data_IF_014767014629
#
_entry.id   IF_014767014629
#
_cell.length_a   1.000
_cell.length_b   1.000
_cell.length_c   1.000
_cell.angle_alpha   90.00
_cell.angle_beta   90.00
_cell.angle_gamma   90.00
#
_symmetry.space_group_name_H-M   'P 1'
#
loop_
_entity.id
_entity.type
_entity.pdbx_description
1 polymer ?
#
# COMPACT_ATOMS: atom_id res chain seq x y z
N UNK A 1 -41.16 -3.80 -3.40
CA UNK A 1 -41.42 -5.25 -2.24
C UNK A 1 -40.43 -5.40 -1.32
N UNK A 2 -39.89 -5.72 -0.76
CA UNK A 2 -39.02 -6.47 0.37
C UNK A 2 -38.83 -7.80 -0.71
N UNK A 3 -40.09 -8.72 -1.44
CA UNK A 3 -39.30 -9.49 -1.74
C UNK A 3 -38.85 -9.44 -3.59
N UNK A 4 -38.90 -8.27 -3.97
CA UNK A 4 -38.25 -8.19 -4.93
C UNK A 4 -36.87 -7.65 -4.82
N UNK A 5 -36.67 -7.29 -3.60
CA UNK A 5 -35.02 -6.56 -3.37
C UNK A 5 -34.22 -7.78 -3.00
N UNK A 6 -34.70 -8.62 -3.11
CA UNK A 6 -34.09 -9.64 -1.93
C UNK A 6 -34.03 -10.86 -2.97
N UNK A 7 -34.79 -10.83 -4.36
CA UNK A 7 -34.33 -11.67 -5.38
C UNK A 7 -33.22 -11.08 -6.31
N UNK A 8 -33.50 -9.77 -6.09
CA UNK A 8 -32.48 -9.08 -7.26
C UNK A 8 -30.78 -9.04 -5.72
N UNK A 9 -30.95 -8.92 -5.29
CA UNK A 9 -29.78 -8.93 -4.00
C UNK A 9 -29.23 -10.44 -4.52
N UNK A 10 -29.96 -11.44 -4.45
CA UNK A 10 -29.26 -12.98 -4.68
C UNK A 10 -28.64 -12.71 -5.92
N UNK A 11 -29.47 -12.32 -7.26
CA UNK A 11 -28.76 -12.38 -8.33
C UNK A 11 -27.54 -11.47 -8.58
N UNK A 12 -27.24 -10.47 -7.55
CA UNK A 12 -26.17 -9.90 -7.57
C UNK A 12 -25.32 -10.32 -7.35
N UNK A 13 -25.39 -11.18 -5.70
CA UNK A 13 -24.33 -12.03 -5.18
C UNK A 13 -23.36 -12.97 -5.86
N UNK A 14 -24.80 -13.59 -6.96
CA UNK A 14 -24.05 -14.72 -7.40
C UNK A 14 -23.37 -14.57 -8.65
N UNK A 15 -23.84 -13.65 -9.45
CA UNK A 15 -23.16 -13.31 -10.73
C UNK A 15 -23.20 -11.87 -11.36
N UNK A 16 -23.39 -10.79 -10.28
CA UNK A 16 -22.54 -9.69 -10.75
C UNK A 16 -21.20 -9.60 -11.43
N UNK A 17 -21.23 -8.76 -12.53
CA UNK A 17 -19.95 -8.20 -13.11
C UNK A 17 -19.76 -7.05 -12.90
N UNK A 18 -18.48 -6.42 -12.26
CA UNK A 18 -18.01 -4.66 -11.79
C UNK A 18 -17.22 -4.54 -13.38
N UNK A 19 -17.82 -3.57 -13.88
CA UNK A 19 -16.73 -2.81 -14.95
C UNK A 19 -16.13 -1.43 -14.90
N UNK A 20 -14.97 -1.08 -15.21
CA UNK A 20 -14.76 -0.07 -15.25
C UNK A 20 -14.39 0.90 -16.49
N UNK A 21 -14.14 1.07 -16.53
CA UNK A 21 -14.03 2.34 -18.17
C UNK A 21 -13.53 3.67 -17.75
N UNK A 22 -12.55 4.14 -18.46
CA UNK A 22 -12.05 5.62 -18.60
C UNK A 22 -13.18 6.42 -18.53
N UNK A 23 -12.71 7.43 -18.40
CA UNK A 23 -13.89 8.93 -18.58
C UNK A 23 -13.28 9.64 -19.96
N UNK A 24 -14.12 9.47 -20.74
CA UNK A 24 -13.27 10.09 -21.87
C UNK A 24 -12.74 11.80 -21.64
N UNK A 25 -11.36 11.82 -22.02
CA UNK A 25 -10.52 12.91 -22.34
C UNK A 25 -9.73 12.70 -20.96
N UNK A 26 -9.80 11.83 -20.00
CA UNK A 26 -9.03 11.27 -19.38
C UNK A 26 -8.33 10.30 -19.20
N UNK A 27 -7.40 10.00 -20.28
CA UNK A 27 -6.60 9.10 -20.42
C UNK A 27 -5.21 9.27 -20.00
N UNK A 28 -4.83 10.44 -20.37
CA UNK A 28 -3.47 10.72 -19.69
C UNK A 28 -3.67 11.13 -18.79
N UNK A 29 -4.58 11.61 -18.13
CA UNK A 29 -4.06 11.81 -16.28
C UNK A 29 -4.37 10.53 -15.48
N UNK A 30 -4.96 9.63 -15.66
CA UNK A 30 -5.12 8.07 -15.68
C UNK A 30 -4.66 7.15 -15.65
N UNK A 31 -3.13 8.02 -16.28
CA UNK A 31 -2.24 6.72 -16.75
C UNK A 31 -1.84 5.26 -15.86
N UNK A 32 -1.79 5.79 -14.69
CA UNK A 32 -2.18 4.93 -13.56
C UNK A 32 -2.83 3.84 -13.56
N UNK A 33 -4.13 4.22 -14.31
CA UNK A 33 -5.42 3.24 -14.33
C UNK A 33 -5.48 2.73 -15.30
N UNK A 34 -4.36 2.45 -15.78
CA UNK A 34 -4.48 1.57 -17.53
C UNK A 34 -5.27 0.25 -17.50
N UNK A 35 -4.85 -0.47 -16.41
CA UNK A 35 -5.20 -1.90 -16.73
C UNK A 35 -6.56 -1.74 -15.82
N UNK A 36 -7.13 -0.89 -16.33
CA UNK A 36 -8.56 -0.34 -15.46
C UNK A 36 -9.41 0.25 -16.85
N UNK A 37 -8.64 0.77 -17.85
CA UNK A 37 -9.69 1.50 -18.81
C UNK A 37 -10.38 0.91 -19.76
N UNK A 38 -10.60 -0.60 -19.72
CA UNK A 38 -11.88 -0.99 -20.04
C UNK A 38 -11.86 -2.15 -19.68
N UNK A 39 -12.44 -2.60 -18.21
CA UNK A 39 -12.25 -3.87 -17.22
C UNK A 39 -13.61 -4.07 -17.05
N UNK A 40 -13.28 -5.62 -16.92
CA UNK A 40 -14.39 -6.56 -16.18
C UNK A 40 -14.24 -7.73 -15.78
N UNK A 41 -14.80 -7.94 -14.76
CA UNK A 41 -14.43 -9.07 -13.92
C UNK A 41 -15.95 -9.71 -13.17
N UNK A 42 -16.13 -10.70 -12.61
CA UNK A 42 -16.87 -11.43 -11.86
C UNK A 42 -16.76 -10.63 -10.41
N UNK A 43 -17.97 -9.87 -9.84
CA UNK A 43 -17.45 -9.17 -8.22
C UNK A 43 -16.95 -10.08 -7.17
N UNK A 44 -17.56 -11.26 -7.57
CA UNK A 44 -17.26 -12.51 -6.76
C UNK A 44 -16.06 -12.43 -6.38
N UNK A 45 -15.34 -12.65 -7.57
CA UNK A 45 -14.26 -13.34 -7.66
C UNK A 45 -12.34 -12.49 -7.40
N UNK A 46 -13.21 -10.74 -7.94
CA UNK A 46 -12.68 -9.93 -8.20
C UNK A 46 -11.88 -9.40 -6.48
N UNK A 47 -10.66 -9.73 -6.72
CA UNK A 47 -9.42 -9.49 -5.65
C UNK A 47 -9.51 -7.48 -4.82
N UNK A 48 -10.14 -7.79 -3.12
CA UNK A 48 -9.55 -7.08 -3.05
C UNK A 48 -9.26 -5.44 -3.46
N UNK A 49 -7.47 -5.74 -3.61
CA UNK A 49 -6.64 -4.35 -4.27
C UNK A 49 -7.19 -3.77 -5.51
N UNK A 50 -7.89 -5.08 -6.33
CA UNK A 50 -8.50 -4.63 -7.40
C UNK A 50 -9.56 -3.43 -7.37
N UNK A 51 -10.86 -4.25 -6.36
CA UNK A 51 -11.77 -2.98 -5.89
C UNK A 51 -11.53 -1.62 -5.54
N UNK A 52 -9.95 -1.90 -4.38
CA UNK A 52 -9.52 -0.12 -3.85
C UNK A 52 -8.86 0.34 -4.84
N UNK A 53 -8.04 -0.16 -5.87
CA UNK A 53 -7.63 0.91 -7.12
C UNK A 53 -8.56 1.25 -8.33
N UNK A 54 -9.97 0.17 -8.18
CA UNK A 54 -11.06 1.17 -9.12
C UNK A 54 -11.61 1.88 -8.89
N UNK A 55 -12.13 2.14 -7.41
CA UNK A 55 -12.97 2.60 -6.18
C UNK A 55 -12.00 3.94 -6.30
N UNK A 56 -10.63 4.23 -6.05
CA UNK A 56 -9.81 5.00 -5.83
C UNK A 56 -9.51 6.12 -7.29
N UNK A 57 -10.07 5.48 -8.51
CA UNK A 57 -9.83 5.71 -9.57
C UNK A 57 -11.21 6.21 -9.68
N UNK A 58 -11.95 5.85 -10.12
CA UNK A 58 -13.77 6.87 -9.26
C UNK A 58 -13.42 8.24 -9.05
N UNK A 59 -13.29 7.29 -7.51
CA UNK A 59 -13.00 9.19 -6.75
C UNK A 59 -12.30 9.80 -7.10
N UNK A 60 -11.18 9.61 -7.68
CA UNK A 60 -10.21 10.96 -8.69
C UNK A 60 -11.15 11.33 -10.21
N UNK A 61 -12.18 11.24 -10.20
CA UNK A 61 -12.86 11.07 -11.58
C UNK A 61 -12.50 10.70 -13.16
N UNK A 62 -11.01 9.73 -12.55
CA UNK A 62 -10.83 9.26 -13.84
C UNK A 62 -11.30 7.77 -14.04
N UNK A 63 -12.21 6.80 -13.52
CA UNK A 63 -12.97 5.79 -14.07
C UNK A 63 -14.50 6.08 -13.75
N UNK A 64 -15.35 5.62 -14.63
CA UNK A 64 -16.45 4.90 -14.51
C UNK A 64 -16.55 4.13 -14.25
N UNK A 65 -17.51 3.77 -13.03
CA UNK A 65 -17.85 1.84 -12.38
C UNK A 65 -19.11 1.53 -12.20
N UNK A 66 -19.47 0.64 -12.28
CA UNK A 66 -20.86 -0.07 -12.52
C UNK A 66 -20.63 -1.47 -12.05
N UNK A 67 -21.63 -2.03 -11.86
CA UNK A 67 -22.36 -3.15 -11.25
C UNK A 67 -23.60 -3.55 -12.57
N UNK A 68 -23.05 -4.89 -13.08
CA UNK A 68 -24.16 -5.73 -14.07
C UNK A 68 -24.67 -7.01 -13.76
N UNK A 69 -25.71 -7.11 -13.90
CA UNK A 69 -26.71 -8.63 -13.85
C UNK A 69 -27.15 -8.77 -15.24
N UNK A 70 -27.30 -10.09 -15.65
CA UNK A 70 -28.60 -10.50 -16.95
C UNK A 70 -29.78 -10.11 -16.65
N UNK A 71 -30.45 -8.76 -16.95
CA UNK A 71 -31.50 -8.14 -16.94
C UNK A 71 -32.36 -9.02 -17.41
N UNK A 72 -32.26 -10.00 -18.40
CA UNK A 72 -33.43 -10.86 -18.76
C UNK A 72 -33.88 -11.44 -17.87
N UNK A 73 -32.62 -11.87 -17.49
CA UNK A 73 -32.56 -13.28 -16.17
C UNK A 73 -33.68 -12.48 -14.65
N UNK A 74 -33.06 -11.53 -14.89
CA UNK A 74 -33.73 -10.62 -13.61
C UNK A 74 -35.17 -10.17 -13.55
N UNK A 75 -35.36 -9.63 -14.75
CA UNK A 75 -36.83 -9.44 -14.96
C UNK A 75 -37.96 -10.69 -14.95
N UNK A 76 -37.52 -11.90 -15.34
CA UNK A 76 -38.39 -13.23 -15.29
C UNK A 76 -38.25 -13.45 -13.93
N UNK A 77 -37.16 -13.30 -13.15
CA UNK A 77 -37.28 -13.53 -11.83
C UNK A 77 -38.73 -12.36 -10.49
N UNK A 78 -38.51 -11.45 -11.75
CA UNK A 78 -39.77 -10.68 -11.27
C UNK A 78 -41.13 -10.20 -11.74
N UNK A 79 -41.28 -11.26 -12.92
CA UNK A 79 -42.19 -11.28 -13.63
C UNK A 79 -42.68 -12.75 -12.77
N UNK A 80 -42.43 -13.87 -12.14
CA UNK A 80 -43.14 -14.91 -11.44
C UNK A 80 -43.31 -13.80 -10.11
N UNK A 81 -43.11 -13.04 -9.67
CA UNK A 81 -43.76 -12.28 -8.09
C UNK A 81 -44.72 -11.93 -8.22
N UNK A 82 -45.18 -10.74 -9.43
CA UNK A 82 -45.60 -9.49 -10.18
C UNK A 82 -46.90 -9.93 -10.98
N UNK A 83 -46.65 -11.08 -11.42
CA UNK A 83 -47.87 -10.89 -13.03
C UNK A 83 -48.47 -12.29 -12.72
N UNK A 84 -49.61 -12.38 -12.63
CA UNK A 84 -50.48 -13.33 -12.42
C UNK A 84 -51.53 -13.50 -13.05
N UNK A 85 -51.63 -13.67 -14.17
CA UNK A 85 -52.51 -13.52 -15.47
C UNK A 85 -51.82 -13.24 -16.66
N UNK A 86 -52.78 -13.55 -18.17
CA UNK A 86 -52.39 -12.55 -19.38
C UNK A 86 -53.37 -12.15 -19.88
N UNK A 87 -53.45 -10.85 -19.07
CA UNK A 87 -54.89 -9.85 -19.83
C UNK A 87 -54.11 -8.46 -19.56
N UNK A 88 -54.79 -7.62 -20.14
CA UNK A 88 -54.45 -5.56 -20.55
C UNK A 88 -53.69 -5.52 -18.84
N UNK A 89 -54.04 -5.53 -17.90
CA UNK A 89 -54.07 -5.50 -16.86
C UNK A 89 -52.57 -6.20 -16.07
N UNK A 90 -52.46 -6.98 -16.54
CA UNK A 90 -51.05 -7.67 -16.29
C UNK A 90 -50.22 -7.30 -17.10
N UNK A 91 -50.00 -6.38 -18.55
CA UNK A 91 -49.61 -6.48 -19.16
C UNK A 91 -48.91 -4.93 -18.35
N UNK A 92 -50.14 -4.12 -17.89
CA UNK A 92 -49.73 -2.89 -17.36
C UNK A 92 -49.07 -2.52 -16.58
N UNK A 93 -49.05 -3.92 -15.54
CA UNK A 93 -48.21 -4.11 -14.44
C UNK A 93 -46.90 -5.02 -14.97
N UNK A 94 -46.71 -5.47 -15.93
CA UNK A 94 -45.51 -5.85 -16.53
C UNK A 94 -44.78 -4.46 -16.45
N UNK A 95 -45.04 -3.46 -17.50
CA UNK A 95 -44.51 -2.44 -17.99
C UNK A 95 -43.95 -1.60 -16.55
N UNK A 96 -45.00 -0.77 -15.86
CA UNK A 96 -44.86 -0.52 -14.25
C UNK A 96 -43.28 -1.41 -13.66
N UNK A 97 -43.29 -2.74 -13.59
CA UNK A 97 -42.19 -3.34 -13.17
C UNK A 97 -40.67 -3.35 -13.64
N UNK A 98 -41.18 -3.26 -14.91
CA UNK A 98 -39.30 -3.08 -16.02
C UNK A 98 -39.15 -1.89 -15.51
N UNK A 99 -40.32 -0.54 -15.92
CA UNK A 99 -39.68 0.14 -15.40
C UNK A 99 -39.23 0.90 -14.22
N UNK A 100 -39.81 0.67 -13.17
CA UNK A 100 -39.40 0.38 -11.79
C UNK A 100 -38.47 -0.14 -11.10
N UNK A 101 -38.09 -1.65 -12.05
CA UNK A 101 -36.52 -2.04 -12.15
C UNK A 101 -35.31 -0.95 -12.72
N UNK A 102 -35.47 -0.78 -13.85
CA UNK A 102 -34.50 0.27 -14.29
C UNK A 102 -34.37 1.62 -13.02
N UNK A 103 -35.12 2.11 -13.14
CA UNK A 103 -34.90 3.35 -12.38
C UNK A 103 -34.93 3.60 -11.05
N UNK A 104 -35.51 3.03 -10.54
CA UNK A 104 -35.39 2.60 -8.81
C UNK A 104 -34.89 1.17 -8.43
N UNK A 105 -35.27 0.34 -8.77
CA UNK A 105 -34.77 -1.32 -8.05
C UNK A 105 -33.31 -1.56 -8.09
N UNK A 106 -33.15 -1.45 -9.17
CA UNK A 106 -31.49 -2.00 -9.97
C UNK A 106 -30.25 -1.23 -8.70
N UNK A 107 -30.41 0.26 -9.52
CA UNK A 107 -29.77 1.76 -8.98
C UNK A 107 -29.46 1.73 -7.59
N UNK A 108 -30.87 1.15 -6.86
CA UNK A 108 -30.53 1.39 -5.76
C UNK A 108 -29.66 0.40 -4.70
N UNK A 109 -29.96 -1.00 -5.52
CA UNK A 109 -29.24 -2.23 -4.82
C UNK A 109 -27.72 -1.90 -5.49
N UNK A 110 -27.59 -1.95 -6.54
CA UNK A 110 -26.36 -1.20 -7.57
C UNK A 110 -25.41 -0.81 -6.12
N UNK A 111 -26.12 0.77 -5.99
CA UNK A 111 -25.69 1.15 -5.02
C UNK A 111 -25.12 0.73 -2.99
N UNK A 112 -25.97 -0.68 -3.20
CA UNK A 112 -26.15 -0.88 -1.66
C UNK A 112 -24.81 -2.41 -2.04
N UNK A 113 -24.53 -2.96 -2.97
CA UNK A 113 -23.27 -3.82 -3.15
C UNK A 113 -21.99 -2.81 -3.41
N UNK A 114 -22.09 -1.77 -4.47
CA UNK A 114 -20.64 -1.11 -4.70
C UNK A 114 -20.42 -0.44 -2.86
N UNK A 115 -21.54 -0.24 -2.24
CA UNK A 115 -20.98 -0.11 -0.92
C UNK A 115 -20.33 -1.49 -0.09
N UNK A 116 -20.97 -2.32 -0.18
CA UNK A 116 -20.97 -3.88 0.45
C UNK A 116 -19.32 -4.55 0.03
N UNK A 117 -19.40 -3.89 -1.35
CA UNK A 117 -17.82 -4.89 -1.71
C UNK A 117 -16.32 -3.63 -1.31
N UNK A 118 -17.16 -2.34 -1.36
CA UNK A 118 -16.03 -1.41 -0.70
C UNK A 118 -15.86 -1.84 0.72
N UNK A 119 -16.55 -2.07 1.31
CA UNK A 119 -16.54 -2.19 3.13
C UNK A 119 -15.43 -3.82 3.00
N UNK A 120 -15.87 -4.65 2.90
CA UNK A 120 -14.84 -6.01 2.05
C UNK A 120 -13.97 -5.95 2.01
N UNK A 121 -13.15 -5.20 0.74
CA UNK A 121 -12.15 -4.96 0.29
C UNK A 121 -11.22 -4.39 1.35
N UNK A 122 -12.31 -2.92 2.18
CA UNK A 122 -11.16 -2.43 3.36
C UNK A 122 -11.11 -3.54 4.41
N UNK A 123 -11.72 -4.29 5.17
CA UNK A 123 -11.25 -5.24 6.10
C UNK A 123 -10.67 -6.40 5.49
N UNK A 124 -10.23 -6.85 4.33
CA UNK A 124 -9.44 -8.06 3.91
C UNK A 124 -8.28 -7.23 3.78
N UNK A 125 -8.03 -5.54 3.17
CA UNK A 125 -6.97 -5.22 3.41
C UNK A 125 -6.03 -4.80 4.28
N UNK A 126 -7.13 -4.33 5.17
CA UNK A 126 -6.88 -4.08 6.75
C UNK A 126 -6.03 -5.13 7.61
N UNK A 127 -7.06 -6.00 7.15
CA UNK A 127 -5.75 -7.69 8.03
C UNK A 127 -4.36 -8.30 7.21
N UNK A 128 -4.50 -8.00 5.90
CA UNK A 128 -3.22 -7.57 5.43
C UNK A 128 -2.23 -6.63 6.03
N UNK A 129 -2.89 -5.53 6.12
CA UNK A 129 -1.44 -4.71 6.92
C UNK A 129 -1.36 -4.75 7.96
N UNK A 130 -2.44 -5.21 9.10
CA UNK A 130 -1.61 -5.32 10.20
C UNK A 130 -1.12 -6.71 10.46
N UNK A 131 -0.98 -7.83 9.70
CA UNK A 131 -0.17 -8.70 9.87
C UNK A 131 1.23 -8.57 8.92
N UNK A 132 1.39 -7.52 7.88
CA UNK A 132 2.72 -6.91 7.44
C UNK A 132 3.43 -6.08 8.64
N UNK A 133 2.32 -5.47 9.26
CA UNK A 133 3.15 -4.83 10.59
C UNK A 133 3.61 -5.87 11.58
N UNK A 134 2.65 -6.28 12.04
CA UNK A 134 3.26 -7.27 12.49
C UNK A 134 4.65 -8.71 12.19
N UNK A 135 4.48 -8.29 10.86
CA UNK A 135 6.08 -9.36 10.22
C UNK A 135 7.15 -8.20 11.01
N UNK A 136 6.74 -7.04 10.64
CA UNK A 136 7.87 -5.97 10.28
C UNK A 136 8.40 -5.81 11.92
N UNK A 137 7.81 -5.73 13.02
CA UNK A 137 7.69 -5.50 14.75
C UNK A 137 8.27 -6.79 15.32
N UNK A 138 7.79 -8.50 14.47
CA UNK A 138 8.62 -9.59 14.49
C UNK A 138 9.26 -9.95 14.33
N UNK A 139 9.97 -8.90 13.45
CA UNK A 139 11.14 -9.37 12.58
C UNK A 139 12.22 -9.48 13.64
N UNK A 140 13.70 -10.53 13.41
CA UNK A 140 14.20 -11.16 14.12
C UNK A 140 14.98 -10.22 14.22
N UNK A 141 15.75 -9.62 15.79
CA UNK A 141 16.59 -8.71 15.52
C UNK A 141 18.09 -8.97 15.65
N UNK A 142 19.18 -8.60 14.90
CA UNK A 142 20.37 -8.58 14.75
C UNK A 142 21.18 -8.76 15.71
N UNK A 143 20.63 -7.88 16.82
CA UNK A 143 21.26 -7.96 18.33
C UNK A 143 22.25 -6.90 18.32
N UNK A 144 23.25 -6.62 19.56
CA UNK A 144 24.28 -6.06 19.75
C UNK A 144 25.35 -5.69 18.98
N UNK A 145 25.54 -5.09 17.72
CA UNK A 145 26.26 -4.98 16.31
C UNK A 145 26.49 -3.90 16.32
N UNK A 146 27.91 -3.34 15.31
CA UNK A 146 28.30 -2.47 14.79
C UNK A 146 28.46 -2.22 13.47
N UNK A 147 26.95 -1.45 13.29
CA UNK A 147 26.66 -1.62 11.93
C UNK A 147 26.56 -0.27 11.26
N UNK A 148 26.58 0.04 9.90
CA UNK A 148 26.34 1.03 8.96
C UNK A 148 25.53 0.92 8.25
N UNK A 149 24.45 1.85 8.57
CA UNK A 149 23.26 2.32 7.65
C UNK A 149 23.32 2.82 6.43
N UNK A 150 22.87 3.14 5.87
CA UNK A 150 22.71 3.56 4.16
C UNK A 150 20.93 4.08 3.99
N UNK A 151 20.78 5.15 4.10
CA UNK A 151 19.57 6.07 3.15
C UNK A 151 19.87 6.24 2.13
N UNK A 152 19.13 5.32 1.14
CA UNK A 152 19.63 5.56 -0.23
C UNK A 152 19.33 6.87 -0.69
N UNK A 153 19.73 7.50 -1.91
CA UNK A 153 19.44 8.67 -3.08
C UNK A 153 20.24 8.71 -3.83
N UNK A 154 19.56 9.24 -5.08
CA UNK A 154 19.91 9.55 -6.15
C UNK A 154 20.59 11.48 -6.05
N UNK A 155 19.92 12.12 -6.07
CA UNK A 155 20.16 13.25 -6.44
C UNK A 155 21.12 14.01 -5.26
N UNK A 156 20.44 13.58 -3.66
CA UNK A 156 20.77 13.96 -2.35
C UNK A 156 22.25 13.23 -1.93
N UNK A 157 22.54 11.97 -2.84
CA UNK A 157 23.26 11.36 -2.48
C UNK A 157 22.67 10.23 -1.19
N UNK A 158 23.74 9.31 -1.09
CA UNK A 158 23.79 8.45 0.19
C UNK A 158 23.78 8.72 1.53
N UNK A 159 22.67 9.25 2.08
CA UNK A 159 23.50 8.84 3.97
C UNK A 159 23.95 8.04 4.36
N UNK A 160 25.06 8.34 5.16
CA UNK A 160 25.45 6.78 5.54
C UNK A 160 25.96 7.23 6.73
N UNK A 161 25.60 6.32 7.77
CA UNK A 161 26.26 6.38 9.72
C UNK A 161 26.59 5.14 9.85
N UNK A 162 27.47 5.39 10.95
CA UNK A 162 27.73 4.38 11.99
C UNK A 162 27.70 4.40 12.78
N UNK A 163 27.16 3.03 13.91
CA UNK A 163 26.48 2.78 14.52
C UNK A 163 27.14 1.75 15.96
N UNK A 164 27.38 1.78 16.66
CA UNK A 164 27.88 0.82 17.77
C UNK A 164 27.12 0.25 17.99
N UNK A 165 27.65 -1.01 19.26
CA UNK A 165 26.77 -1.81 19.54
C UNK A 165 25.43 -1.75 20.44
N UNK A 166 25.62 -0.08 21.33
CA UNK A 166 24.49 0.36 21.49
C UNK A 166 23.52 0.79 20.73
N UNK A 167 23.95 1.15 19.31
CA UNK A 167 22.93 2.40 18.59
C UNK A 167 23.38 3.76 18.69
N UNK A 168 24.21 3.92 18.99
CA UNK A 168 24.97 5.32 19.29
C UNK A 168 25.43 5.83 18.60
N UNK A 169 25.00 6.76 17.72
CA UNK A 169 25.47 7.55 16.44
C UNK A 169 26.91 7.52 16.62
N UNK A 170 28.29 7.05 15.89
CA UNK A 170 29.76 7.26 16.11
C UNK A 170 30.10 8.16 14.75
N UNK A 171 29.63 7.98 13.94
CA UNK A 171 29.91 8.98 12.41
C UNK A 171 29.18 8.95 11.87
N UNK A 172 28.84 9.92 10.18
CA UNK A 172 28.00 10.34 9.52
C UNK A 172 28.61 10.79 7.84
N UNK A 173 28.19 9.75 7.16
CA UNK A 173 29.08 10.78 5.86
C UNK A 173 28.00 11.15 4.67
N UNK A 174 27.99 11.74 3.68
CA UNK A 174 27.31 11.37 2.44
C UNK A 174 28.40 10.76 1.48
N UNK A 175 27.68 9.77 0.64
CA UNK A 175 28.09 9.54 -0.59
C UNK A 175 27.48 9.42 -1.94
N UNK A 176 28.21 9.65 -3.12
CA UNK A 176 27.43 9.78 -4.22
C UNK A 176 27.79 9.07 -5.12
N UNK A 177 27.44 7.67 -5.10
CA UNK A 177 27.48 6.53 -5.91
C UNK A 177 27.22 6.29 -7.12
N UNK A 178 26.15 6.94 -7.05
CA UNK A 178 24.68 6.73 -8.43
C UNK A 178 24.74 8.09 -9.00
N UNK A 179 23.88 8.02 -10.38
CA UNK A 179 23.96 9.12 -10.97
C UNK A 179 22.96 10.14 -10.31
N UNK A 180 23.57 11.33 -10.60
CA UNK A 180 23.67 12.02 -11.76
C UNK A 180 25.60 12.52 -11.18
N UNK A 181 25.88 12.33 -9.83
CA UNK A 181 27.35 12.37 -9.60
C UNK A 181 28.12 11.51 -9.67
N UNK A 182 27.97 10.02 -10.11
CA UNK A 182 28.81 8.79 -10.06
C UNK A 182 29.82 8.80 -9.47
N UNK A 183 30.24 9.44 -8.43
CA UNK A 183 31.41 9.38 -7.48
C UNK A 183 31.60 8.01 -6.72
N UNK A 184 31.90 6.93 -7.88
CA UNK A 184 31.87 5.66 -7.13
C UNK A 184 33.52 4.90 -6.63
N UNK A 185 34.11 5.59 -7.11
CA UNK A 185 35.48 5.32 -6.53
C UNK A 185 35.64 5.89 -4.72
N UNK A 186 35.78 6.94 -5.14
CA UNK A 186 35.33 7.64 -3.89
C UNK A 186 33.99 7.21 -2.70
N UNK A 187 33.36 7.12 -3.25
CA UNK A 187 31.99 6.28 -2.17
C UNK A 187 32.72 5.19 -1.85
N UNK A 188 33.01 3.82 -2.43
CA UNK A 188 33.75 2.80 -2.01
C UNK A 188 35.09 3.08 -1.14
N UNK A 189 36.10 3.94 -1.46
CA UNK A 189 36.85 4.20 -0.49
C UNK A 189 36.36 4.78 0.98
N UNK A 190 35.49 5.81 0.57
CA UNK A 190 34.99 6.15 2.11
C UNK A 190 34.27 4.86 2.70
N UNK A 191 33.24 4.02 1.91
CA UNK A 191 32.57 2.32 3.12
C UNK A 191 33.62 2.20 3.43
N UNK A 192 34.97 1.29 2.76
CA UNK A 192 35.37 0.56 3.02
C UNK A 192 36.41 1.05 4.10
N UNK A 193 36.79 2.18 4.40
CA UNK A 193 37.52 3.40 5.23
C UNK A 193 36.79 2.99 6.42
N UNK A 194 35.24 3.28 6.64
CA UNK A 194 34.33 3.36 7.71
C UNK A 194 34.36 2.40 8.15
N UNK A 195 34.16 1.03 7.28
CA UNK A 195 34.01 -0.28 8.04
C UNK A 195 35.20 -1.08 8.85
N UNK A 196 36.33 -0.53 8.42
CA UNK A 196 37.94 -0.93 9.21
C UNK A 196 37.91 0.13 10.11
N UNK A 197 37.78 1.17 10.32
CA UNK A 197 37.86 2.51 11.31
C UNK A 197 36.92 1.97 12.24
N UNK A 198 35.72 1.83 12.31
CA UNK A 198 34.49 1.18 13.00
C UNK A 198 34.32 0.14 13.17
N UNK A 199 35.24 -0.46 13.08
CA UNK A 199 34.65 -1.92 13.51
C UNK A 199 33.43 -2.93 12.69
N UNK A 200 33.15 -2.36 11.43
CA UNK A 200 31.51 -2.82 11.11
C UNK A 200 31.42 -4.54 11.09
N UNK A 201 30.29 -4.73 11.33
CA UNK A 201 30.03 -5.98 11.52
C UNK A 201 29.01 -6.31 10.67
N UNK A 202 27.82 -5.34 10.39
CA UNK A 202 26.97 -5.19 9.74
C UNK A 202 26.77 -4.19 8.91
N UNK A 203 25.69 -4.41 7.65
CA UNK A 203 25.22 -2.71 6.51
C UNK A 203 23.95 -3.47 6.45
N UNK A 204 23.25 -2.06 6.95
CA UNK A 204 22.27 -2.09 6.77
C UNK A 204 21.58 -0.78 5.26
N UNK A 205 20.78 -1.21 4.55
CA UNK A 205 20.18 -0.41 3.31
C UNK A 205 18.97 0.02 3.17
N UNK A 206 18.53 0.85 3.59
CA UNK A 206 17.29 0.96 3.22
C UNK A 206 16.60 0.40 1.97
N UNK A 207 15.56 -0.05 1.61
CA UNK A 207 14.40 -0.17 0.57
C UNK A 207 13.57 0.35 -0.41
N UNK A 208 13.55 1.59 -0.06
CA UNK A 208 13.27 2.63 -0.85
C UNK A 208 13.80 2.65 -2.49
N UNK A 209 14.09 4.47 -2.55
CA UNK A 209 14.53 4.92 -3.80
C UNK A 209 16.32 4.93 -3.65
N UNK A 210 16.49 4.09 -4.78
CA UNK A 210 17.81 3.78 -5.13
C UNK A 210 18.32 2.58 -4.25
N UNK A 211 17.98 2.35 -3.64
CA UNK A 211 18.09 0.69 -2.27
C UNK A 211 18.70 -0.07 -3.52
N UNK A 212 18.40 -0.86 -4.48
CA UNK A 212 18.71 -1.94 -5.21
C UNK A 212 19.89 -1.48 -5.60
N UNK A 213 20.01 -0.40 -5.93
CA UNK A 213 21.57 0.16 -6.77
C UNK A 213 22.81 0.31 -5.75
N UNK A 214 22.49 0.87 -4.69
CA UNK A 214 22.61 0.62 -3.12
C UNK A 214 23.21 -0.76 -2.89
N UNK A 215 22.55 -0.90 -2.86
CA UNK A 215 22.63 -3.06 -2.26
C UNK A 215 24.08 -3.42 -3.59
N UNK A 216 23.43 -3.60 -4.48
CA UNK A 216 24.82 -4.03 -5.63
C UNK A 216 26.05 -2.88 -5.46
N UNK A 217 25.72 -1.82 -5.44
CA UNK A 217 27.42 -1.02 -4.93
C UNK A 217 27.99 -1.69 -3.96
N UNK A 218 27.31 -1.80 -2.80
CA UNK A 218 27.97 -2.36 -1.52
C UNK A 218 28.32 -3.82 -1.79
N UNK A 219 27.50 -4.54 -2.98
CA UNK A 219 27.81 -6.35 -3.20
C UNK A 219 29.38 -6.18 -3.86
N UNK A 220 30.15 -5.23 -4.75
CA UNK A 220 31.02 -4.92 -5.58
C UNK A 220 32.20 -4.38 -4.55
N UNK A 221 31.85 -4.24 -3.51
CA UNK A 221 33.27 -3.82 -2.57
C UNK A 221 33.68 -5.02 -1.66
N UNK A 222 35.28 -4.70 -1.61
CA UNK A 222 36.01 -5.54 -0.84
C UNK A 222 36.29 -5.28 1.03
N UNK A 223 36.02 -5.67 1.65
CA UNK A 223 36.22 -5.66 3.10
C UNK A 223 37.64 -5.80 3.70
N UNK A 224 37.78 -5.83 4.63
CA UNK A 224 39.14 -6.44 5.39
C UNK A 224 38.73 -7.48 6.50
N UNK A 225 37.16 -7.75 6.30
CA UNK A 225 36.93 -8.34 7.33
C UNK A 225 35.37 -9.28 6.80
N UNK A 226 34.89 -9.81 7.45
CA UNK A 226 33.45 -10.50 6.99
C UNK A 226 32.35 -9.44 7.75
N UNK A 227 31.62 -9.31 6.51
CA UNK A 227 30.75 -8.06 6.29
C UNK A 227 28.98 -8.92 6.12
N UNK A 228 28.36 -8.64 7.03
CA UNK A 228 26.85 -9.34 6.73
C UNK A 228 26.10 -8.21 5.72
N UNK A 229 25.57 -8.02 4.96
CA UNK A 229 24.73 -7.16 4.39
C UNK A 229 23.13 -7.50 4.31
N UNK A 230 22.24 -6.34 4.39
CA UNK A 230 20.81 -6.82 5.04
C UNK A 230 20.31 -5.15 4.16
N UNK A 231 19.22 -5.59 3.65
CA UNK A 231 18.15 -5.07 3.12
C UNK A 231 17.15 -4.59 4.24
N UNK A 232 17.00 -3.45 4.74
CA UNK A 232 16.23 -2.96 5.74
C UNK A 232 14.58 -2.26 5.35
N UNK A 233 13.53 -2.49 5.59
CA UNK A 233 12.33 -1.66 5.74
C UNK A 233 12.57 -0.17 6.01
N UNK A 234 12.46 0.92 5.11
CA UNK A 234 12.78 2.33 5.74
C UNK A 234 10.99 3.13 6.02
N UNK A 235 10.10 2.03 5.93
CA UNK A 235 8.62 2.59 6.09
C UNK A 235 8.30 3.04 7.64
N UNK A 236 7.79 4.53 7.76
CA UNK A 236 7.92 5.43 8.64
C UNK A 236 9.16 6.16 8.79
N UNK A 237 10.44 5.71 7.94
CA UNK A 237 11.36 6.57 8.96
C UNK A 237 11.59 8.37 8.46
N UNK A 238 10.64 8.55 7.53
CA UNK A 238 11.18 9.99 7.43
C UNK A 238 9.73 10.60 8.52
N UNK A 239 8.82 9.60 8.70
CA UNK A 239 7.96 10.48 10.18
C UNK A 239 8.50 10.46 11.42
N UNK A 240 9.36 8.94 11.19
CA UNK A 240 10.49 9.49 12.88
C UNK A 240 11.62 10.51 13.15
N UNK A 241 12.01 10.22 11.26
CA UNK A 241 12.97 11.79 11.46
C UNK A 241 12.70 13.06 11.92
N UNK A 242 11.61 13.29 11.56
CA UNK A 242 10.57 14.57 11.83
C UNK A 242 9.85 14.61 13.29
N UNK A 243 9.84 13.50 13.84
CA UNK A 243 9.09 13.63 15.26
C UNK A 243 9.64 14.00 16.38
N UNK A 244 9.17 14.18 17.30
CA UNK A 244 9.38 14.96 18.76
C UNK A 244 10.62 14.08 19.07
N UNK A 245 10.34 12.26 18.88
CA UNK A 245 11.27 11.95 19.85
C UNK A 245 12.65 11.79 19.00
N UNK A 246 13.09 11.76 17.74
CA UNK A 246 13.86 11.88 17.04
C UNK A 246 14.48 13.07 17.29
N UNK A 247 14.38 14.56 17.32
CA UNK A 247 14.95 15.90 17.73
C UNK A 247 15.02 15.67 18.86
N UNK A 248 14.75 14.59 20.00
CA UNK A 248 15.15 14.42 21.80
C UNK A 248 16.50 13.83 21.98
N UNK A 249 16.46 12.76 20.64
CA UNK A 249 17.47 12.05 20.53
C UNK A 249 18.72 12.01 19.82
N UNK A 250 18.39 12.90 18.94
CA UNK A 250 19.70 13.66 17.86
C UNK A 250 19.63 15.22 17.49
N UNK A 251 19.52 15.87 18.84
CA UNK A 251 19.49 17.37 18.77
C UNK A 251 20.38 18.03 17.47
N UNK A 252 21.32 17.63 17.09
CA UNK A 252 22.05 18.28 16.97
C UNK A 252 22.54 17.90 15.22
N UNK A 253 21.60 16.87 15.17
CA UNK A 253 21.29 15.83 13.65
C UNK A 253 20.25 16.40 12.76
N UNK A 254 20.49 16.55 11.04
CA UNK A 254 19.14 16.78 10.74
C UNK A 254 18.56 15.56 10.33
N UNK A 255 16.97 15.90 9.97
CA UNK A 255 16.50 14.74 9.06
C UNK A 255 16.55 13.87 8.53
N UNK A 256 17.64 14.12 7.69
CA UNK A 256 18.07 12.43 6.28
C UNK A 256 19.61 11.79 7.70
N UNK A 257 20.10 12.28 8.35
CA UNK A 257 20.96 11.49 9.71
C UNK A 257 20.26 10.89 10.54
N UNK A 258 19.17 11.31 10.83
CA UNK A 258 18.13 10.62 12.24
C UNK A 258 17.40 9.26 11.14
N UNK A 259 17.09 9.78 9.65
CA UNK A 259 16.36 8.86 9.24
C UNK A 259 17.71 7.15 8.92
N UNK A 260 18.87 7.76 8.95
CA UNK A 260 19.30 6.99 8.61
C UNK A 260 19.90 6.26 9.66
N UNK A 261 20.08 6.96 11.14
CA UNK A 261 20.27 6.14 12.28
C UNK A 261 19.16 5.00 13.00
N UNK A 262 17.64 5.40 11.91
CA UNK A 262 16.40 5.30 12.52
C UNK A 262 16.80 3.74 11.72
N UNK A 263 16.67 3.10 10.19
CA UNK A 263 17.65 2.01 9.55
C UNK A 263 18.50 0.98 10.51
N UNK A 264 19.23 1.96 10.45
CA UNK A 264 20.45 1.19 11.40
C UNK A 264 19.73 0.06 12.62
N UNK A 265 19.17 1.16 13.67
CA UNK A 265 18.64 0.59 14.80
C UNK A 265 17.32 -0.27 14.41
N UNK A 266 16.22 -0.15 13.22
CA UNK A 266 15.62 -1.23 13.48
C UNK A 266 16.40 -2.54 12.64
N UNK A 267 17.31 -2.83 12.15
CA UNK A 267 17.97 -3.84 11.69
C UNK A 267 19.10 -4.05 13.42
N UNK A 268 18.96 -3.72 14.12
CA UNK A 268 19.59 -4.12 15.75
C UNK A 268 18.34 -4.65 16.13
N UNK A 269 17.30 -3.92 16.91
CA UNK A 269 16.31 -4.43 17.36
C UNK A 269 14.71 -3.73 16.96
N UNK A 270 14.71 -4.53 15.49
CA UNK A 270 12.87 -3.64 15.07
C UNK A 270 11.90 -3.06 16.05
N UNK A 271 11.63 -4.23 16.90
CA UNK A 271 10.24 -4.18 17.67
C UNK A 271 10.40 -2.41 18.94
N UNK A 272 11.57 -2.16 19.56
CA UNK A 272 12.19 -1.32 19.90
C UNK A 272 12.24 -0.16 19.54
N UNK A 273 12.49 -0.04 18.11
CA UNK A 273 12.89 1.63 17.06
C UNK A 273 11.30 1.94 16.46
N UNK A 274 10.79 0.64 16.08
CA UNK A 274 9.24 0.61 15.36
C UNK A 274 8.13 0.62 16.37
N UNK A 275 8.15 1.03 17.70
CA UNK A 275 7.39 1.38 18.01
C UNK A 275 7.05 3.10 18.06
N UNK A 276 8.34 3.67 18.49
CA UNK A 276 8.80 5.13 18.32
C UNK A 276 7.82 5.80 17.47
N UNK A 277 6.99 4.90 16.08
CA UNK A 277 6.19 5.49 15.44
C UNK A 277 5.02 5.24 15.25
N UNK A 278 4.07 6.03 15.27
CA UNK A 278 2.61 5.49 15.23
C UNK A 278 2.15 4.35 14.11
N UNK A 279 1.46 3.46 14.12
CA UNK A 279 1.60 2.40 13.21
C UNK A 279 0.82 2.83 11.91
N UNK A 280 -0.31 3.88 11.92
CA UNK A 280 -0.85 4.35 10.83
C UNK A 280 0.54 5.19 9.99
N UNK A 281 1.23 5.53 10.28
CA UNK A 281 2.53 6.21 9.86
C UNK A 281 3.78 5.32 8.76
N UNK A 282 3.47 4.05 9.44
CA UNK A 282 4.00 2.85 8.67
C UNK A 282 3.66 2.55 7.59
N UNK A 283 4.08 2.26 6.53
CA UNK A 283 3.84 2.28 5.28
C UNK A 283 3.47 0.63 5.02
N UNK A 284 2.70 -0.06 5.09
CA UNK A 284 2.43 -1.32 4.88
C UNK A 284 1.67 -2.38 3.93
N UNK A 285 0.75 -1.04 3.02
CA UNK A 285 -0.47 -1.33 2.01
C UNK A 285 0.10 -0.65 1.01
N UNK A 286 -0.48 -0.62 0.18
CA UNK A 286 -0.30 0.52 -1.55
C UNK A 286 -1.44 1.23 -1.33
N UNK A 287 -2.52 0.67 -0.60
CA UNK A 287 -4.24 1.04 -0.59
C UNK A 287 -4.70 1.95 0.92
N UNK A 288 -3.54 1.44 1.83
CA UNK A 288 -3.76 2.25 3.11
C UNK A 288 -4.33 3.40 3.27
N UNK A 289 -4.30 4.38 2.87
CA UNK A 289 -4.74 5.45 2.89
C UNK A 289 -6.11 5.35 1.91
N UNK A 290 -7.03 4.73 1.42
CA UNK A 290 -8.11 4.20 0.64
C UNK A 290 -9.00 3.24 1.47
N UNK A 291 -8.68 3.11 2.55
CA UNK A 291 -9.91 1.52 3.59
C UNK A 291 -9.57 2.41 4.39
N UNK A 292 -11.11 1.90 5.01
CA UNK A 292 -11.96 3.05 6.39
C UNK A 292 -10.57 3.11 7.27
N UNK A 293 -10.49 4.52 7.91
CA UNK A 293 -9.66 4.70 8.73
C UNK A 293 -9.58 4.67 10.04
N UNK A 294 -10.92 4.47 10.30
CA UNK A 294 -11.13 4.19 12.13
C UNK A 294 -11.25 2.75 12.03
N UNK A 295 -10.97 1.62 11.21
CA UNK A 295 -10.91 0.32 11.27
C UNK A 295 -9.29 0.23 11.26
N UNK A 296 -8.45 0.76 10.57
CA UNK A 296 -7.50 1.38 10.27
C UNK A 296 -6.48 1.11 11.41
N UNK A 297 -7.33 2.24 12.43
CA UNK A 297 -6.48 2.59 13.68
C UNK A 297 -6.68 1.45 14.67
N UNK A 298 -7.82 0.99 14.36
CA UNK A 298 -8.35 -0.25 15.04
C UNK A 298 -7.58 -1.36 15.30
N UNK A 299 -7.17 -1.36 14.01
CA UNK A 299 -6.59 -2.80 13.82
C UNK A 299 -4.51 -2.70 14.04
N UNK A 300 -4.50 -1.53 13.88
CA UNK A 300 -2.92 -1.43 13.61
C UNK A 300 -2.35 -0.96 15.38
N UNK A 301 -3.49 -0.42 16.05
CA UNK A 301 -3.21 -0.10 17.39
C UNK A 301 -3.13 -1.82 18.19
#
# INVERSE_FOLDING_TARGET
SEAARNRVRRLLEREAVITAKVVKGKEQEGEKYTDYFNFQESLKRCPSHRILAIRRGEAEGILKVSLSIDEENALKNLERIFIKGDNESARQVWLAMKDGYKRLLFPSIEAEYMTLSKQKADSEAIRVFAENLRQLLLASPLGNKRVLAIDPGFRTGCKVVCLDETGKLVHNENIYPHPPRNEYKQAAAKVTNMVATYDIQAIAIGNGTAGRETEKFIQTLRFDRKVQVFVVSESGASVYSASKIAREEFPEYDVTVRGAVSIGRRLMDPLAELVKIDPKSIGVGQYQHDVDQGGLKEALD
#
